data_IF_977735008253
#
_entry.id   IF_977735008253
#
_cell.length_a   1.000
_cell.length_b   1.000
_cell.length_c   1.000
_cell.angle_alpha   90.00
_cell.angle_beta   90.00
_cell.angle_gamma   90.00
#
_symmetry.space_group_name_H-M   'P 1'
#
loop_
_entity.id
_entity.type
_entity.pdbx_description
1 polymer ?
#
# COMPACT_ATOMS: atom_id res chain seq x y z
N UNK A 1 7.30 -37.83 20.50
CA UNK A 1 6.28 -37.77 19.30
C UNK A 1 8.04 -37.63 17.82
N UNK A 2 7.60 -38.34 17.50
CA UNK A 2 8.14 -38.50 16.25
C UNK A 2 8.90 -37.27 15.27
N UNK A 3 9.97 -37.58 14.66
CA UNK A 3 10.91 -36.06 13.96
C UNK A 3 10.33 -36.48 12.68
N UNK A 4 9.68 -35.76 11.62
CA UNK A 4 8.97 -35.78 10.46
C UNK A 4 9.87 -35.09 9.30
N UNK A 5 10.52 -34.37 10.18
CA UNK A 5 12.08 -34.06 9.28
C UNK A 5 12.88 -34.62 8.31
N UNK A 6 13.48 -34.50 7.07
CA UNK A 6 14.77 -35.36 6.62
C UNK A 6 15.82 -33.77 6.26
N UNK A 7 16.83 -34.44 5.90
CA UNK A 7 17.85 -33.45 5.03
C UNK A 7 17.55 -33.28 3.41
N UNK A 8 17.40 -31.89 3.28
CA UNK A 8 16.83 -32.29 1.55
C UNK A 8 17.71 -32.59 0.82
N UNK A 9 19.47 -32.30 1.13
CA UNK A 9 20.38 -33.33 0.24
C UNK A 9 20.61 -34.04 0.40
N UNK A 10 20.23 -34.95 1.60
CA UNK A 10 20.95 -36.50 1.78
C UNK A 10 19.78 -37.44 1.75
N UNK A 11 18.32 -36.90 2.34
CA UNK A 11 17.08 -38.08 2.32
C UNK A 11 17.09 -38.48 3.43
N UNK A 12 18.46 -38.58 4.33
CA UNK A 12 18.53 -38.79 5.78
C UNK A 12 17.83 -38.32 7.07
N UNK A 13 16.93 -38.96 7.89
CA UNK A 13 16.93 -38.41 8.88
C UNK A 13 17.37 -37.07 9.34
N UNK A 14 16.47 -35.61 9.67
CA UNK A 14 17.44 -34.22 10.07
C UNK A 14 17.55 -34.45 11.85
N UNK A 15 18.73 -34.21 12.15
CA UNK A 15 19.57 -34.04 13.33
C UNK A 15 19.83 -32.54 13.18
N UNK A 16 19.07 -31.67 14.54
CA UNK A 16 18.80 -30.28 14.61
C UNK A 16 20.35 -30.13 15.53
N UNK A 17 20.94 -29.31 14.59
CA UNK A 17 22.20 -27.79 15.62
C UNK A 17 21.07 -27.07 16.68
N UNK A 18 20.90 -27.27 17.62
CA UNK A 18 20.09 -26.59 18.60
C UNK A 18 20.83 -25.51 19.28
N UNK A 19 22.01 -25.44 18.70
CA UNK A 19 23.14 -24.01 19.08
C UNK A 19 22.39 -23.05 17.99
N UNK A 20 21.85 -23.57 16.94
CA UNK A 20 21.88 -22.47 15.89
C UNK A 20 20.23 -22.03 16.21
N UNK A 21 19.58 -20.96 15.53
CA UNK A 21 18.66 -19.93 15.77
C UNK A 21 17.09 -21.12 14.84
N UNK A 22 17.52 -21.83 13.64
CA UNK A 22 16.22 -22.54 12.99
C UNK A 22 16.82 -22.80 12.14
N UNK A 23 15.43 -22.99 11.17
CA UNK A 23 16.37 -23.70 9.45
C UNK A 23 14.86 -23.23 8.71
N UNK A 24 15.78 -23.45 7.28
CA UNK A 24 14.59 -22.95 6.08
C UNK A 24 14.25 -24.56 5.96
N UNK A 25 12.95 -24.76 5.26
CA UNK A 25 12.55 -25.46 4.93
C UNK A 25 11.69 -26.07 3.65
N UNK A 26 11.89 -27.15 2.97
CA UNK A 26 10.59 -26.91 1.85
C UNK A 26 9.20 -28.26 2.04
N UNK A 27 8.43 -28.19 2.16
CA UNK A 27 6.83 -28.94 2.10
C UNK A 27 7.04 -29.42 0.71
N UNK A 28 6.74 -30.32 0.29
CA UNK A 28 6.48 -30.78 -1.11
C UNK A 28 5.45 -31.82 -1.03
N UNK A 29 4.22 -31.78 -1.88
CA UNK A 29 2.79 -32.87 -1.85
C UNK A 29 3.47 -33.74 -3.06
N UNK A 30 3.93 -34.69 -2.58
CA UNK A 30 4.41 -36.05 -3.47
C UNK A 30 3.68 -36.43 -4.73
N UNK A 31 1.93 -35.97 -4.83
CA UNK A 31 1.33 -36.46 -6.15
C UNK A 31 1.42 -34.91 -7.03
N UNK A 32 1.33 -33.97 -6.71
CA UNK A 32 1.29 -33.11 -7.15
C UNK A 32 2.44 -32.12 -7.86
N UNK A 33 3.39 -32.31 -6.86
CA UNK A 33 4.50 -31.86 -6.89
C UNK A 33 4.36 -30.33 -6.44
N UNK A 34 3.35 -30.20 -6.02
CA UNK A 34 3.24 -28.58 -5.15
C UNK A 34 3.66 -28.40 -3.93
N UNK A 35 4.42 -27.00 -3.99
CA UNK A 35 5.81 -27.10 -2.67
C UNK A 35 5.20 -26.03 -1.91
N UNK A 36 5.72 -25.44 -0.28
CA UNK A 36 6.01 -24.62 -0.34
C UNK A 36 7.40 -23.97 0.83
N UNK A 37 7.74 -23.19 0.98
CA UNK A 37 8.84 -22.49 1.14
C UNK A 37 8.89 -22.03 2.51
N UNK A 38 9.53 -22.12 3.50
CA UNK A 38 9.11 -21.35 4.73
C UNK A 38 10.42 -21.60 5.82
N UNK A 39 10.30 -21.06 6.98
CA UNK A 39 11.87 -21.35 7.93
C UNK A 39 10.99 -21.15 9.46
N UNK A 40 11.57 -22.03 9.98
CA UNK A 40 11.35 -22.14 11.56
C UNK A 40 12.74 -22.10 12.61
N UNK A 41 11.72 -21.59 13.70
CA UNK A 41 12.88 -21.22 14.75
C UNK A 41 12.77 -22.06 15.43
N UNK A 42 13.71 -23.00 16.44
CA UNK A 42 13.80 -24.17 17.28
C UNK A 42 13.15 -24.02 18.47
N UNK A 43 13.42 -22.35 19.01
CA UNK A 43 12.22 -22.39 20.13
C UNK A 43 11.35 -20.89 19.74
N UNK A 44 11.16 -20.74 20.67
CA UNK A 44 9.88 -19.90 20.84
C UNK A 44 9.85 -19.17 22.49
N UNK A 45 9.72 -18.03 22.87
CA UNK A 45 9.41 -17.96 23.94
C UNK A 45 8.10 -17.11 24.40
N UNK A 46 7.09 -17.83 24.94
CA UNK A 46 6.07 -17.58 25.57
C UNK A 46 6.03 -17.45 27.02
N UNK A 47 5.70 -16.16 27.81
CA UNK A 47 5.45 -15.62 29.04
C UNK A 47 6.74 -16.34 29.88
N UNK A 48 8.10 -15.65 29.30
CA UNK A 48 9.45 -15.93 29.70
C UNK A 48 9.89 -17.25 29.92
N UNK A 49 8.99 -17.96 29.38
CA UNK A 49 9.47 -19.62 28.89
C UNK A 49 10.16 -20.11 27.72
N UNK A 50 11.16 -20.43 26.94
CA UNK A 50 11.56 -21.02 26.03
C UNK A 50 10.57 -22.29 25.82
N UNK A 51 9.89 -22.50 24.85
CA UNK A 51 9.31 -23.49 24.41
C UNK A 51 9.93 -23.90 23.31
N UNK A 52 10.39 -25.56 22.70
CA UNK A 52 10.38 -26.60 21.76
C UNK A 52 9.35 -26.56 20.90
N UNK A 53 9.13 -26.14 19.78
CA UNK A 53 8.32 -26.36 18.84
C UNK A 53 8.29 -26.59 17.48
N UNK A 54 9.45 -27.22 16.92
CA UNK A 54 9.67 -27.55 15.47
C UNK A 54 9.85 -28.67 14.99
N UNK A 55 9.55 -30.03 16.03
CA UNK A 55 9.31 -30.98 15.28
C UNK A 55 7.99 -31.94 14.40
N UNK A 56 7.59 -30.84 15.20
CA UNK A 56 5.52 -31.40 14.75
C UNK A 56 5.16 -30.32 13.90
N UNK A 57 6.09 -29.15 13.44
CA UNK A 57 5.15 -28.20 13.06
C UNK A 57 5.53 -28.51 11.08
N UNK A 58 4.03 -28.30 10.36
CA UNK A 58 3.35 -28.68 10.06
C UNK A 58 3.32 -27.22 8.99
N UNK A 59 3.95 -25.93 8.73
CA UNK A 59 3.60 -24.94 8.55
C UNK A 59 2.73 -23.87 8.68
N UNK A 60 3.26 -22.33 8.32
CA UNK A 60 2.24 -21.46 8.61
C UNK A 60 1.36 -21.06 7.71
N UNK A 61 1.65 -22.04 6.37
CA UNK A 61 0.64 -21.75 5.55
C UNK A 61 -1.04 -22.13 5.89
N UNK A 62 -1.83 -21.75 5.52
CA UNK A 62 -3.09 -22.38 5.73
C UNK A 62 -3.60 -22.87 4.64
N UNK A 63 -3.81 -22.66 3.41
CA UNK A 63 -3.50 -23.90 2.15
C UNK A 63 -2.93 -24.98 2.17
N UNK A 64 -1.76 -24.99 2.36
CA UNK A 64 -0.66 -26.07 2.59
C UNK A 64 -1.52 -27.11 4.24
N UNK A 65 -2.03 -26.67 5.20
CA UNK A 65 -2.15 -27.09 5.75
C UNK A 65 -3.85 -28.07 5.70
N UNK A 66 -4.46 -26.95 5.00
CA UNK A 66 -6.17 -27.94 4.12
C UNK A 66 -6.20 -28.73 3.88
N UNK A 67 -4.72 -29.16 2.68
CA UNK A 67 -4.32 -29.80 1.90
C UNK A 67 -3.88 -30.62 3.08
N UNK A 68 -2.90 -31.37 3.98
CA UNK A 68 -2.26 -31.95 4.40
C UNK A 68 -3.73 -32.42 5.25
N UNK A 69 -4.30 -32.00 5.72
CA UNK A 69 -5.72 -32.55 5.98
C UNK A 69 -6.40 -33.16 5.54
N UNK A 70 -6.96 -32.83 4.39
CA UNK A 70 -7.77 -33.22 3.33
C UNK A 70 -7.28 -34.45 2.78
N UNK A 71 -5.83 -34.68 2.74
CA UNK A 71 -5.40 -35.87 1.65
C UNK A 71 -4.34 -36.65 2.09
N UNK A 72 -3.82 -36.09 3.78
CA UNK A 72 -2.93 -37.32 4.43
C UNK A 72 -1.64 -36.38 4.68
N UNK A 73 -1.06 -36.76 5.98
CA UNK A 73 0.32 -36.47 5.69
C UNK A 73 1.48 -36.95 5.19
N UNK A 74 0.96 -38.19 4.63
CA UNK A 74 1.70 -39.35 4.28
C UNK A 74 2.50 -38.86 2.63
N UNK A 75 1.56 -37.41 2.20
CA UNK A 75 1.65 -37.47 1.03
C UNK A 75 2.59 -36.05 1.24
N UNK A 76 2.90 -35.64 2.05
CA UNK A 76 4.14 -34.78 1.84
C UNK A 76 5.62 -35.29 2.24
N UNK A 77 6.30 -34.73 1.80
CA UNK A 77 7.95 -34.35 2.22
C UNK A 77 7.98 -33.52 2.90
N UNK A 78 8.96 -33.28 4.25
CA UNK A 78 9.18 -32.36 4.91
C UNK A 78 10.54 -32.20 4.59
N UNK A 79 11.09 -31.59 4.35
CA UNK A 79 13.01 -31.29 4.59
C UNK A 79 13.39 -30.05 4.72
N UNK A 80 14.10 -30.04 5.25
CA UNK A 80 15.34 -29.16 5.95
C UNK A 80 16.45 -28.45 4.93
N UNK A 81 16.20 -27.48 4.78
CA UNK A 81 17.57 -26.87 3.30
C UNK A 81 18.49 -26.43 3.75
N UNK A 82 18.84 -25.72 5.24
CA UNK A 82 19.74 -25.46 5.84
C UNK A 82 19.15 -24.64 6.87
N UNK A 83 20.06 -24.67 7.94
CA UNK A 83 20.39 -24.43 9.49
C UNK A 83 21.07 -22.78 9.41
N UNK A 84 20.49 -21.71 10.56
CA UNK A 84 21.10 -20.42 10.94
C UNK A 84 21.37 -19.92 12.06
N UNK A 85 22.51 -19.64 12.42
CA UNK A 85 22.93 -19.07 13.26
C UNK A 85 21.73 -17.88 14.28
N UNK A 86 21.17 -17.57 13.52
CA UNK A 86 20.42 -16.00 13.82
C UNK A 86 19.47 -15.75 13.22
N UNK A 87 18.27 -14.98 14.18
CA UNK A 87 17.02 -14.49 13.22
C UNK A 87 17.32 -13.90 11.74
N UNK A 88 18.40 -12.94 11.93
CA UNK A 88 18.63 -12.14 10.77
C UNK A 88 18.77 -13.22 9.03
N UNK A 89 19.68 -13.66 9.30
CA UNK A 89 20.03 -14.63 8.10
C UNK A 89 19.04 -16.06 8.35
N UNK A 90 18.45 -16.23 9.15
CA UNK A 90 17.54 -17.28 9.15
C UNK A 90 16.23 -16.43 7.75
N UNK A 91 16.06 -15.69 8.28
CA UNK A 91 15.12 -14.44 7.24
C UNK A 91 15.66 -14.11 5.75
N UNK A 92 16.77 -14.02 6.26
CA UNK A 92 17.50 -13.51 4.74
C UNK A 92 17.39 -14.42 3.78
N UNK A 93 17.66 -16.20 4.50
CA UNK A 93 17.73 -17.22 3.28
C UNK A 93 16.44 -17.98 2.89
N UNK A 94 15.38 -17.72 3.99
CA UNK A 94 14.18 -17.89 3.45
C UNK A 94 13.50 -16.91 2.28
N UNK A 95 13.98 -15.49 2.59
CA UNK A 95 13.51 -14.85 1.27
C UNK A 95 14.13 -15.31 -0.08
N UNK A 96 15.66 -15.66 0.11
CA UNK A 96 16.47 -15.73 -0.64
C UNK A 96 15.91 -17.06 -1.42
N UNK A 97 15.89 -18.12 -0.87
CA UNK A 97 14.71 -19.09 -1.40
C UNK A 97 13.65 -19.05 -2.24
N UNK A 98 12.81 -18.21 -1.71
CA UNK A 98 11.63 -18.53 -2.36
C UNK A 98 11.78 -17.46 -3.20
N UNK A 99 13.18 -16.71 -3.47
CA UNK A 99 13.49 -15.68 -4.63
C UNK A 99 14.05 -17.01 -5.84
N UNK A 100 14.63 -17.43 -5.72
CA UNK A 100 15.50 -18.20 -6.24
C UNK A 100 14.59 -18.96 -6.87
N UNK A 101 13.31 -19.93 -6.33
CA UNK A 101 12.14 -20.81 -7.02
C UNK A 101 11.25 -20.12 -7.19
N UNK A 102 11.22 -18.74 -7.76
CA UNK A 102 10.18 -17.78 -8.24
C UNK A 102 8.80 -18.65 -7.60
N UNK A 103 8.72 -18.80 -6.19
CA UNK A 103 7.48 -19.30 -5.59
C UNK A 103 6.59 -18.41 -5.55
N UNK A 104 6.32 -17.12 -6.02
CA UNK A 104 4.87 -16.47 -6.48
C UNK A 104 4.37 -16.37 -8.03
N UNK A 105 5.29 -16.78 -8.75
CA UNK A 105 5.18 -16.72 -10.47
C UNK A 105 5.25 -18.11 -10.99
N UNK A 106 5.92 -18.81 -10.20
CA UNK A 106 6.39 -20.47 -10.86
C UNK A 106 4.77 -20.91 -10.89
N UNK A 107 4.43 -21.97 -11.88
CA UNK A 107 3.32 -22.82 -12.43
C UNK A 107 3.80 -24.02 -12.55
N UNK A 108 2.74 -24.93 -12.40
CA UNK A 108 3.04 -26.34 -12.84
C UNK A 108 3.61 -26.23 -14.17
N UNK A 109 4.27 -27.83 -14.47
CA UNK A 109 4.41 -27.70 -16.02
C UNK A 109 3.73 -27.96 -16.64
N UNK A 110 2.22 -28.70 -16.55
CA UNK A 110 0.94 -28.85 -17.40
C UNK A 110 0.14 -27.71 -17.28
N UNK A 111 0.40 -26.95 -16.47
CA UNK A 111 -0.80 -25.75 -16.16
C UNK A 111 -0.85 -24.56 -15.52
N UNK A 112 -1.35 -24.00 -15.72
CA UNK A 112 -1.25 -22.49 -14.94
C UNK A 112 -1.35 -22.20 -13.73
N UNK A 113 -1.59 -23.38 -12.87
CA UNK A 113 -1.87 -23.23 -11.23
C UNK A 113 -0.71 -23.06 -10.60
N UNK A 114 -0.66 -22.66 -9.77
CA UNK A 114 0.72 -21.79 -8.80
C UNK A 114 1.23 -22.99 -8.41
N UNK A 115 2.89 -23.44 -9.05
CA UNK A 115 3.47 -24.55 -7.91
C UNK A 115 4.15 -24.74 -7.03
N UNK A 116 3.86 -23.24 -6.21
CA UNK A 116 3.96 -23.16 -4.72
C UNK A 116 2.97 -22.62 -3.64
N UNK A 117 2.40 -23.20 -2.66
CA UNK A 117 1.68 -22.54 -1.56
C UNK A 117 1.80 -21.07 -1.13
N UNK A 118 3.18 -20.38 -1.46
CA UNK A 118 3.43 -19.34 -1.24
C UNK A 118 2.28 -17.81 -1.49
N UNK A 119 1.90 -16.96 -0.61
CA UNK A 119 1.41 -16.13 -1.28
C UNK A 119 2.14 -14.95 -1.03
N UNK A 120 3.43 -14.68 -0.22
CA UNK A 120 4.26 -13.60 -0.38
C UNK A 120 5.66 -14.05 -0.55
N UNK A 121 6.52 -13.17 -0.24
CA UNK A 121 8.37 -13.32 0.02
C UNK A 121 8.48 -12.61 1.04
N UNK A 122 9.15 -13.60 1.71
CA UNK A 122 9.93 -12.45 3.21
C UNK A 122 8.93 -11.66 4.08
N UNK A 123 7.32 -11.47 4.01
CA UNK A 123 6.10 -11.05 4.52
C UNK A 123 6.42 -9.47 4.00
N UNK A 124 7.11 -9.60 2.70
CA UNK A 124 6.89 -7.99 2.02
C UNK A 124 6.43 -7.98 0.64
N UNK A 125 6.14 -8.85 0.00
CA UNK A 125 6.60 -8.79 -1.65
C UNK A 125 5.26 -9.84 -1.71
N UNK A 126 4.24 -9.16 -2.54
CA UNK A 126 3.27 -10.56 -3.05
C UNK A 126 3.43 -11.02 -4.75
N UNK A 127 2.27 -11.28 -4.95
CA UNK A 127 2.15 -11.45 -6.46
C UNK A 127 1.80 -10.97 -7.16
N UNK A 128 2.68 -10.39 -8.30
CA UNK A 128 2.65 -9.35 -9.38
C UNK A 128 1.18 -9.22 -10.04
N UNK A 129 0.57 -8.08 -10.19
CA UNK A 129 -0.75 -8.15 -10.47
C UNK A 129 -0.55 -8.33 -11.89
N UNK A 130 0.56 -8.68 -12.86
CA UNK A 130 1.11 -9.04 -13.86
C UNK A 130 1.24 -10.35 -14.15
N UNK A 131 1.09 -11.18 -13.20
CA UNK A 131 1.02 -12.55 -13.00
C UNK A 131 -0.36 -13.21 -13.45
N UNK A 132 -1.09 -12.34 -12.91
CA UNK A 132 -2.73 -12.83 -13.08
C UNK A 132 -3.18 -12.93 -14.12
N UNK A 133 -3.00 -13.51 -14.87
CA UNK A 133 -3.88 -13.96 -16.49
C UNK A 133 -4.69 -14.08 -16.66
N UNK A 134 -5.82 -14.49 -15.63
CA UNK A 134 -7.30 -14.10 -15.66
C UNK A 134 -7.93 -12.89 -15.29
N UNK A 135 -8.73 -12.25 -16.28
CA UNK A 135 -9.29 -11.18 -16.71
C UNK A 135 -10.35 -11.10 -15.46
N UNK A 136 -11.21 -12.50 -15.22
CA UNK A 136 -12.33 -12.39 -14.07
C UNK A 136 -11.63 -12.66 -12.83
N UNK A 137 -10.53 -12.89 -12.68
CA UNK A 137 -10.30 -13.25 -11.06
C UNK A 137 -9.87 -11.77 -10.61
N UNK A 138 -9.42 -11.36 -11.94
CA UNK A 138 -8.89 -9.38 -11.50
C UNK A 138 -10.26 -9.06 -11.45
N UNK A 139 -11.13 -8.93 -11.90
CA UNK A 139 -12.52 -8.64 -11.72
C UNK A 139 -13.08 -8.78 -10.47
N UNK A 140 -12.86 -10.13 -10.08
CA UNK A 140 -13.64 -10.63 -8.71
C UNK A 140 -12.68 -9.38 -7.48
N UNK A 141 -11.40 -9.82 -8.19
CA UNK A 141 -10.59 -9.35 -6.49
C UNK A 141 -10.75 -7.79 -6.82
N UNK A 142 -10.70 -7.04 -8.03
CA UNK A 142 -11.17 -5.28 -7.67
C UNK A 142 -12.88 -5.66 -7.13
N UNK A 143 -13.68 -6.11 -7.36
CA UNK A 143 -15.35 -5.98 -6.85
C UNK A 143 -14.89 -6.49 -5.05
N UNK A 144 -14.52 -7.36 -4.79
CA UNK A 144 -14.06 -7.83 -3.51
C UNK A 144 -13.70 -6.60 -2.29
N UNK A 145 -13.12 -5.80 -3.02
CA UNK A 145 -12.40 -4.75 -2.76
C UNK A 145 -13.21 -3.31 -2.50
N UNK A 146 -13.73 -3.30 -3.57
CA UNK A 146 -14.85 -2.14 -4.07
C UNK A 146 -16.11 -1.85 -2.88
N UNK A 147 -16.23 -0.78 -2.30
CA UNK A 147 -16.87 -0.56 -1.25
C UNK A 147 -17.13 -1.02 -0.20
N UNK A 148 -15.98 -1.90 0.48
CA UNK A 148 -15.43 -3.07 1.74
C UNK A 148 -15.50 -1.82 2.81
N UNK A 149 -16.43 -1.42 3.64
CA UNK A 149 -16.32 0.14 4.29
C UNK A 149 -14.65 -1.13 5.12
N UNK A 150 -13.66 0.33 5.22
CA UNK A 150 -12.66 0.34 6.46
C UNK A 150 -13.69 -0.10 7.77
N UNK A 151 -13.40 -0.72 8.71
CA UNK A 151 -13.55 -1.53 10.22
C UNK A 151 -13.29 0.31 10.80
N UNK A 152 -14.14 0.28 11.93
CA UNK A 152 -14.16 1.47 12.84
C UNK A 152 -13.04 1.88 13.14
N UNK A 153 -12.12 0.83 13.80
CA UNK A 153 -10.85 0.84 14.55
C UNK A 153 -9.75 1.13 13.41
N UNK A 154 -10.05 0.66 12.39
CA UNK A 154 -9.28 1.39 10.71
C UNK A 154 -9.11 2.62 10.91
N UNK A 155 -10.55 3.05 11.15
CA UNK A 155 -10.83 4.49 10.79
C UNK A 155 -10.35 5.37 11.74
N UNK A 156 -10.64 4.90 13.26
CA UNK A 156 -9.84 5.51 14.29
C UNK A 156 -8.39 5.76 13.95
N UNK A 157 -7.87 4.72 13.76
CA UNK A 157 -6.14 4.44 13.58
C UNK A 157 -5.94 5.70 12.44
N UNK A 158 -6.25 5.89 11.51
CA UNK A 158 -5.99 6.75 10.32
C UNK A 158 -6.95 7.87 10.99
N UNK A 159 -7.39 8.20 11.50
CA UNK A 159 -7.39 10.02 12.23
C UNK A 159 -6.78 9.97 13.29
N UNK A 160 -6.46 9.14 13.92
CA UNK A 160 -5.22 9.45 15.42
C UNK A 160 -3.99 9.93 14.34
N UNK A 161 -3.93 9.14 13.31
CA UNK A 161 -2.34 9.08 12.76
C UNK A 161 -2.37 10.24 11.80
N UNK A 162 -3.40 11.19 11.83
CA UNK A 162 -3.27 12.00 10.80
C UNK A 162 -4.31 13.32 11.43
N UNK A 163 -4.43 13.26 12.86
CA UNK A 163 -4.44 14.19 13.96
C UNK A 163 -3.37 15.49 14.42
N UNK A 164 -3.34 16.41 14.18
CA UNK A 164 -2.16 17.09 14.00
C UNK A 164 -1.09 17.70 13.14
N UNK A 165 -0.95 16.45 12.43
CA UNK A 165 -0.29 16.50 11.12
C UNK A 165 -0.79 17.47 10.11
N UNK A 166 -0.04 18.62 9.74
CA UNK A 166 -0.31 19.30 8.55
C UNK A 166 0.21 18.75 7.10
N UNK A 167 -0.88 18.66 6.55
CA UNK A 167 -1.13 18.29 4.92
C UNK A 167 -0.01 19.08 4.17
N UNK A 168 1.14 19.40 4.45
CA UNK A 168 2.06 20.63 4.33
C UNK A 168 2.63 20.51 2.73
N UNK A 169 2.60 18.99 1.90
CA UNK A 169 3.33 18.92 0.97
C UNK A 169 2.12 19.30 -0.34
N UNK A 170 0.46 19.52 0.26
CA UNK A 170 -0.57 19.70 -0.86
C UNK A 170 -1.12 21.44 0.02
N UNK A 171 -0.40 22.24 0.19
CA UNK A 171 -0.27 23.32 0.72
C UNK A 171 0.53 24.40 -0.47
N UNK A 172 0.05 25.71 -0.49
CA UNK A 172 0.86 26.54 -0.98
C UNK A 172 0.98 26.07 -2.80
N UNK A 173 2.45 26.34 -2.76
CA UNK A 173 3.25 26.02 -4.62
C UNK A 173 3.01 24.53 -5.16
N UNK A 174 3.10 23.72 -3.82
CA UNK A 174 2.86 22.28 -3.96
C UNK A 174 1.10 21.53 -4.69
N UNK A 175 0.12 22.45 -3.85
CA UNK A 175 -0.92 22.19 -4.00
C UNK A 175 -1.42 22.22 -5.59
N UNK A 176 -2.29 21.16 -6.49
CA UNK A 176 -2.23 20.75 -8.01
C UNK A 176 -3.03 21.78 -8.30
N UNK A 177 -3.70 22.78 -7.55
CA UNK A 177 -4.96 24.06 -7.99
C UNK A 177 -3.70 25.12 -7.37
N UNK A 178 -2.41 24.92 -7.53
CA UNK A 178 -1.59 25.96 -7.11
C UNK A 178 -1.34 26.63 -8.97
N UNK A 179 -2.15 27.86 -9.04
CA UNK A 179 -1.99 28.69 -9.68
C UNK A 179 -1.03 30.13 -9.62
N UNK A 180 0.29 30.03 -9.21
CA UNK A 180 0.99 31.09 -9.08
C UNK A 180 0.74 32.13 -7.93
N UNK A 181 1.09 33.52 -7.95
CA UNK A 181 0.89 34.48 -7.27
C UNK A 181 -0.34 35.47 -7.86
N UNK A 182 -0.77 36.05 -7.59
CA UNK A 182 -2.34 36.74 -7.57
C UNK A 182 -1.82 38.26 -7.12
N UNK A 183 -2.15 39.46 -7.74
CA UNK A 183 -2.62 40.93 -7.53
C UNK A 183 -4.11 40.76 -8.01
N UNK A 184 -4.73 41.81 -6.59
CA UNK A 184 -5.55 41.82 -6.09
C UNK A 184 -5.86 43.40 -5.96
N UNK A 185 -7.31 43.97 -6.02
CA UNK A 185 -7.30 45.29 -5.78
C UNK A 185 -8.26 45.22 -4.46
N UNK A 186 -7.80 45.59 -3.56
CA UNK A 186 -8.98 45.38 -2.57
C UNK A 186 -9.12 47.10 -1.83
N UNK A 187 -10.64 47.49 -2.27
CA UNK A 187 -11.00 48.57 -1.71
C UNK A 187 -10.31 49.97 -2.58
N UNK A 188 -9.58 49.48 -3.79
CA UNK A 188 -8.88 50.33 -4.79
C UNK A 188 -7.56 50.34 -4.71
N UNK A 189 -7.22 49.50 -3.56
CA UNK A 189 -5.31 49.32 -3.52
C UNK A 189 -5.23 48.07 -3.63
N UNK A 190 -4.22 47.95 -4.34
CA UNK A 190 -3.06 46.73 -4.86
C UNK A 190 -2.69 46.00 -3.96
N UNK A 191 -2.04 45.03 -3.87
CA UNK A 191 -1.70 44.14 -3.02
C UNK A 191 -1.50 42.59 -3.76
N UNK A 192 -0.49 41.81 -3.54
CA UNK A 192 0.49 40.65 -4.09
C UNK A 192 -0.20 39.38 -3.31
N UNK A 193 -0.72 38.38 -3.52
CA UNK A 193 -0.82 37.02 -2.70
C UNK A 193 -0.22 35.90 -3.50
N UNK A 194 0.42 35.05 -2.35
CA UNK A 194 1.22 33.64 -2.85
C UNK A 194 0.44 33.05 -3.55
N UNK A 195 -0.92 32.57 -2.77
CA UNK A 195 -2.18 31.81 -2.78
C UNK A 195 -3.16 32.14 -2.44
N UNK A 196 -4.13 33.01 -3.56
CA UNK A 196 -5.47 33.12 -3.91
C UNK A 196 -6.36 32.81 -2.90
N UNK A 197 -6.41 31.27 -3.41
CA UNK A 197 -7.73 30.63 -2.26
C UNK A 197 -7.38 30.41 -1.08
N UNK A 198 -5.93 30.32 -0.72
CA UNK A 198 -5.66 30.27 0.58
C UNK A 198 -5.68 31.78 1.10
N UNK A 199 -5.36 32.42 0.75
CA UNK A 199 -5.21 34.27 1.10
C UNK A 199 -6.74 34.44 1.44
N UNK A 200 -7.93 33.90 0.46
CA UNK A 200 -9.11 34.39 0.45
C UNK A 200 -9.96 33.44 1.80
N UNK A 201 -9.87 32.84 2.20
CA UNK A 201 -10.44 31.57 3.12
C UNK A 201 -9.62 32.01 4.07
N UNK A 202 -8.02 32.51 4.73
CA UNK A 202 -7.90 32.57 6.07
C UNK A 202 -8.54 33.97 5.93
N UNK A 203 -9.21 34.90 4.87
CA UNK A 203 -9.26 36.13 4.97
C UNK A 203 -10.95 36.40 5.23
N UNK A 204 -11.84 35.32 5.13
CA UNK A 204 -12.98 35.50 5.37
C UNK A 204 -13.84 35.52 4.30
N UNK A 205 -13.15 35.39 2.95
CA UNK A 205 -13.51 35.62 1.59
C UNK A 205 -14.00 34.30 0.87
N UNK A 206 -15.34 34.45 0.36
CA UNK A 206 -16.22 33.05 -0.55
C UNK A 206 -14.45 32.60 -1.83
N UNK A 207 -13.96 31.64 -1.21
CA UNK A 207 -13.08 31.36 -2.63
C UNK A 207 -13.51 31.39 -3.84
N UNK A 208 -14.68 30.22 -4.25
CA UNK A 208 -14.75 30.50 -5.32
C UNK A 208 -15.31 31.88 -6.48
N UNK A 209 -16.02 32.62 -5.14
CA UNK A 209 -16.28 33.96 -5.87
C UNK A 209 -14.72 34.88 -6.30
N UNK A 210 -13.49 34.56 -5.16
CA UNK A 210 -12.20 35.09 -5.45
C UNK A 210 -11.60 34.56 -6.79
N UNK A 211 -11.65 32.99 -7.12
CA UNK A 211 -11.19 32.54 -7.93
C UNK A 211 -11.72 32.88 -9.39
N UNK A 212 -13.08 32.92 -9.36
CA UNK A 212 -14.21 33.53 -10.36
C UNK A 212 -13.80 34.87 -10.87
N UNK A 213 -13.37 36.23 -10.27
CA UNK A 213 -13.10 37.11 -10.42
C UNK A 213 -11.80 36.75 -10.81
N UNK A 214 -10.81 36.02 -10.70
CA UNK A 214 -9.06 36.15 -11.31
C UNK A 214 -9.18 35.45 -12.54
N UNK A 215 -10.65 34.37 -12.27
CA UNK A 215 -10.80 34.45 -13.85
C UNK A 215 -11.24 35.00 -15.19
N UNK A 216 -12.34 35.96 -15.02
CA UNK A 216 -12.84 36.58 -15.75
C UNK A 216 -12.25 37.80 -15.77
N UNK A 217 -11.48 37.87 -15.10
CA UNK A 217 -10.99 39.89 -15.27
C UNK A 217 -9.83 40.05 -16.34
N UNK A 218 -10.30 40.17 -17.95
CA UNK A 218 -9.40 41.08 -18.27
C UNK A 218 -9.95 42.28 -18.37
N UNK A 219 -11.25 42.32 -17.50
CA UNK A 219 -11.53 44.01 -17.39
C UNK A 219 -12.63 44.36 -16.32
N UNK A 220 -12.82 42.97 -15.20
CA UNK A 220 -13.36 43.33 -14.07
C UNK A 220 -14.99 42.91 -14.19
N UNK A 221 -15.42 42.04 -15.48
CA UNK A 221 -16.74 41.93 -15.74
C UNK A 221 -16.18 40.38 -16.04
N UNK A 222 -18.02 40.27 -15.42
CA UNK A 222 -18.42 38.60 -15.88
C UNK A 222 -18.96 38.05 -16.84
N UNK A 223 -19.06 37.46 -17.87
CA UNK A 223 -19.54 36.93 -19.01
C UNK A 223 -20.40 35.75 -18.40
N UNK A 224 -21.89 36.43 -18.03
CA UNK A 224 -22.51 35.07 -17.56
C UNK A 224 -22.74 34.32 -18.97
N UNK A 225 -22.91 33.23 -18.92
CA UNK A 225 -23.31 32.16 -19.94
C UNK A 225 -24.22 31.33 -19.55
N UNK A 226 -25.13 32.14 -18.54
CA UNK A 226 -26.61 31.82 -18.54
C UNK A 226 -27.59 31.84 -19.69
N UNK A 227 -27.73 31.24 -21.04
CA UNK A 227 -28.77 31.06 -22.20
C UNK A 227 -29.68 32.22 -22.27
N UNK A 228 -29.74 33.40 -21.00
CA UNK A 228 -31.37 33.85 -21.52
C UNK A 228 -30.67 35.54 -21.43
N UNK A 229 -29.05 35.91 -20.75
CA UNK A 229 -28.98 37.58 -21.22
C UNK A 229 -27.93 38.07 -21.78
N UNK A 230 -26.89 37.70 -21.80
CA UNK A 230 -25.93 38.23 -22.84
C UNK A 230 -25.43 39.26 -21.76
N UNK A 231 -25.72 39.89 -20.75
CA UNK A 231 -25.66 41.38 -19.85
C UNK A 231 -24.23 40.62 -19.09
N UNK A 232 -23.07 41.86 -19.49
CA UNK A 232 -21.77 41.56 -18.53
C UNK A 232 -22.20 42.44 -17.19
N UNK A 233 -22.19 41.40 -15.63
CA UNK A 233 -22.50 41.64 -14.62
C UNK A 233 -21.06 41.66 -14.29
N UNK A 234 -20.92 43.10 -13.31
CA UNK A 234 -19.37 43.73 -12.48
C UNK A 234 -19.46 42.48 -11.23
N UNK A 235 -18.35 41.85 -11.49
CA UNK A 235 -17.96 40.98 -10.01
C UNK A 235 -17.39 41.88 -9.41
N UNK A 236 -17.88 41.50 -8.05
CA UNK A 236 -16.95 42.11 -6.86
C UNK A 236 -17.35 41.44 -5.82
N UNK A 237 -16.20 41.09 -4.87
CA UNK A 237 -16.09 40.02 -3.67
C UNK A 237 -16.26 40.69 -2.55
N UNK A 238 -17.27 40.84 -1.64
CA UNK A 238 -16.91 41.61 -0.20
C UNK A 238 -17.18 40.80 0.41
N UNK A 239 -16.13 41.19 1.49
CA UNK A 239 -15.57 40.20 2.62
C UNK A 239 -15.24 41.25 3.93
N UNK A 240 -14.74 40.49 4.81
CA UNK A 240 -14.18 41.53 6.20
C UNK A 240 -13.30 42.67 6.17
N UNK A 241 -12.46 42.35 5.04
CA UNK A 241 -11.61 43.54 4.93
C UNK A 241 -11.72 44.75 3.56
N UNK A 242 -13.04 44.60 3.35
CA UNK A 242 -13.27 45.39 2.23
C UNK A 242 -13.69 44.42 0.87
N UNK A 243 -13.13 45.59 -0.27
CA UNK A 243 -13.94 44.67 -1.25
C UNK A 243 -13.30 44.42 -2.63
N UNK A 244 -13.44 43.52 -2.88
CA UNK A 244 -12.49 43.07 -4.24
C UNK A 244 -12.95 43.72 -5.51
N UNK A 245 -12.50 43.85 -6.01
CA UNK A 245 -12.45 44.50 -7.47
C UNK A 245 -12.17 44.17 -8.33
N UNK A 246 -10.88 43.46 -8.27
CA UNK A 246 -10.04 42.89 -9.48
C UNK A 246 -9.00 42.25 -8.93
N UNK A 247 -8.76 40.72 -9.47
CA UNK A 247 -8.25 39.93 -9.60
C UNK A 247 -7.09 39.58 -11.00
N UNK A 248 -6.20 39.47 -10.61
CA UNK A 248 -5.07 39.21 -12.19
C UNK A 248 -3.94 38.18 -11.53
N UNK A 249 -3.37 36.99 -12.23
CA UNK A 249 -2.76 36.32 -11.95
C UNK A 249 -1.44 36.63 -12.33
N UNK A 250 -0.53 36.63 -11.48
CA UNK A 250 1.40 37.25 -12.27
C UNK A 250 1.54 35.77 -12.66
N UNK A 251 1.53 35.65 -14.10
CA UNK A 251 3.15 34.66 -14.76
C UNK A 251 4.52 34.92 -14.14
N UNK A 252 5.24 33.90 -14.04
CA UNK A 252 6.19 33.65 -13.91
C UNK A 252 6.78 34.44 -14.98
N UNK A 253 7.63 35.14 -14.46
CA UNK A 253 8.85 36.41 -15.33
C UNK A 253 8.16 37.80 -15.88
N UNK A 254 6.90 38.21 -15.27
CA UNK A 254 6.55 39.86 -14.99
C UNK A 254 6.93 40.42 -13.61
N UNK A 255 8.25 40.99 -13.09
CA UNK A 255 8.39 41.66 -12.61
C UNK A 255 7.87 42.85 -12.66
#
# INVERSE_FOLDING_TARGET
MENHWICWDTGEPFMPNLEKFGFVYIITDTKTGKAYVGCKQYFSMTKKKRKHKWETYMSSSKYLKADIEKIGKEHFTFEVIAEYKNKRSLRYYEAYYQMKWNVLTATMEDSDEPAYYNSYVGGKFFRPIESYKDPEYLRKLSEANKGVPKSEEHKRKIGEAKLGVPNTWMQGEKHYDYKGKAELYLDGKRMVVDCLGSWANKNGYNKGNVMSLALTSRDGFYKDNSRTSGKRTKLSCNGPLGIITKVKWLRDGTQ
#
